data_IF_507964292151
#
_entry.id   IF_507964292151
#
_cell.length_a   1.000
_cell.length_b   1.000
_cell.length_c   1.000
_cell.angle_alpha   90.00
_cell.angle_beta   90.00
_cell.angle_gamma   90.00
#
_symmetry.space_group_name_H-M   'P 1'
#
loop_
_entity.id
_entity.type
_entity.pdbx_description
1 polymer ?
#
# COMPACT_ATOMS: atom_id res chain seq x y z
N UNK A 1 25.74 -14.27 -16.54
CA UNK A 1 24.60 -13.44 -16.51
C UNK A 1 23.64 -14.23 -15.47
N UNK A 2 22.97 -13.84 -14.21
CA UNK A 2 22.08 -14.25 -13.76
C UNK A 2 20.68 -14.42 -14.66
N UNK A 3 20.40 -16.07 -14.42
CA UNK A 3 19.25 -16.57 -14.68
C UNK A 3 18.36 -15.94 -14.39
N UNK A 4 17.55 -14.88 -14.58
CA UNK A 4 16.03 -14.18 -13.83
C UNK A 4 14.84 -15.40 -14.66
N UNK A 5 14.83 -16.21 -14.25
CA UNK A 5 13.35 -17.43 -14.96
C UNK A 5 12.60 -16.67 -13.94
N UNK A 6 12.05 -16.08 -14.79
CA UNK A 6 10.60 -15.32 -14.33
C UNK A 6 9.45 -16.76 -13.62
N UNK A 7 9.32 -17.33 -13.00
CA UNK A 7 8.56 -18.32 -12.49
C UNK A 7 6.98 -18.09 -12.58
N UNK A 8 6.10 -18.28 -13.90
CA UNK A 8 5.13 -17.90 -13.69
C UNK A 8 3.87 -19.04 -13.39
N UNK A 9 3.43 -19.10 -11.98
CA UNK A 9 2.92 -20.05 -11.20
C UNK A 9 0.93 -19.96 -11.93
N UNK A 10 0.23 -20.70 -12.20
CA UNK A 10 -0.85 -21.22 -12.58
C UNK A 10 -1.59 -20.69 -11.30
N UNK A 11 -3.02 -19.52 -11.18
CA UNK A 11 -3.92 -19.79 -10.34
C UNK A 11 -4.52 -20.49 -10.19
N UNK A 12 -4.95 -20.86 -9.10
CA UNK A 12 -5.75 -22.14 -8.66
C UNK A 12 -7.53 -21.35 -8.92
N UNK A 13 -8.58 -22.31 -9.07
CA UNK A 13 -9.51 -22.25 -9.27
C UNK A 13 -10.43 -21.04 -8.26
N UNK A 14 -9.77 -22.00 -6.95
CA UNK A 14 -10.42 -20.99 -5.64
C UNK A 14 -9.45 -19.52 -5.28
N UNK A 15 -9.99 -18.61 -5.29
CA UNK A 15 -9.23 -17.14 -5.33
C UNK A 15 -9.73 -16.26 -4.11
N UNK A 16 -9.19 -15.70 -2.85
CA UNK A 16 -9.97 -15.22 -1.95
C UNK A 16 -9.49 -13.68 -2.00
N UNK A 17 -10.18 -12.81 -1.64
CA UNK A 17 -9.63 -11.58 -1.14
C UNK A 17 -10.00 -10.93 -0.04
N UNK A 18 -9.58 -11.22 1.28
CA UNK A 18 -10.35 -11.02 2.72
C UNK A 18 -9.62 -9.54 2.91
N UNK A 19 -10.80 -8.61 3.22
CA UNK A 19 -10.24 -7.44 3.69
C UNK A 19 -10.57 -7.38 4.97
N UNK A 20 -9.19 -6.98 5.52
CA UNK A 20 -9.45 -7.22 7.22
C UNK A 20 -9.74 -5.34 7.58
N UNK A 21 -10.99 -5.01 8.05
CA UNK A 21 -10.80 -3.19 8.22
C UNK A 21 -10.80 -3.06 9.90
N UNK A 22 -10.25 -4.06 10.56
CA UNK A 22 -9.88 -3.84 11.95
C UNK A 22 -8.01 -3.43 11.75
N UNK A 23 -8.45 -2.01 11.32
CA UNK A 23 -7.09 -1.25 11.85
C UNK A 23 -6.90 -0.95 13.23
N UNK A 24 -6.08 -1.25 13.98
CA UNK A 24 -5.62 -0.68 15.28
C UNK A 24 -5.75 0.75 15.09
N UNK A 25 -6.39 1.68 16.03
CA UNK A 25 -6.36 3.16 16.14
C UNK A 25 -5.40 3.31 16.26
N UNK A 26 -4.75 4.42 15.61
CA UNK A 26 -3.56 5.32 15.82
C UNK A 26 -3.12 5.81 16.91
N UNK A 27 -2.49 6.10 17.87
CA UNK A 27 -2.19 7.25 19.22
C UNK A 27 -2.49 8.45 19.00
N UNK A 28 -2.81 9.26 19.15
CA UNK A 28 -3.24 10.65 19.29
C UNK A 28 -1.83 11.14 17.97
N UNK A 29 -0.63 11.29 19.55
CA UNK A 29 0.78 11.52 18.84
C UNK A 29 1.00 10.95 17.35
N UNK A 30 0.78 9.65 17.37
CA UNK A 30 1.35 9.05 15.73
C UNK A 30 0.04 10.01 14.80
N UNK A 31 -1.37 10.28 14.91
CA UNK A 31 -1.83 10.59 14.16
C UNK A 31 -1.62 12.00 13.66
N UNK A 32 -1.36 12.84 14.67
CA UNK A 32 -0.83 14.06 14.51
C UNK A 32 0.84 14.63 13.50
N UNK A 33 1.14 13.15 13.73
CA UNK A 33 2.28 13.05 12.72
C UNK A 33 2.00 12.91 11.38
N UNK A 34 0.99 12.31 11.21
CA UNK A 34 0.77 12.18 9.76
C UNK A 34 0.26 12.66 8.95
N UNK A 35 -0.73 13.34 9.96
CA UNK A 35 -1.68 14.77 9.27
C UNK A 35 -0.44 16.02 8.98
N UNK A 36 0.11 16.42 10.00
CA UNK A 36 1.13 17.21 9.44
C UNK A 36 2.60 16.82 8.48
N UNK A 37 2.32 15.69 8.66
CA UNK A 37 3.32 14.89 6.92
C UNK A 37 2.38 15.16 6.13
N UNK A 38 1.29 14.73 5.88
CA UNK A 38 0.24 14.82 4.74
C UNK A 38 0.25 16.47 4.55
N UNK A 39 -0.31 17.36 4.94
CA UNK A 39 0.13 18.29 4.58
C UNK A 39 1.07 19.09 4.22
N UNK A 40 2.08 18.47 4.76
CA UNK A 40 3.36 18.97 4.19
C UNK A 40 3.77 18.49 2.63
N UNK A 41 3.53 17.05 2.47
CA UNK A 41 3.57 16.39 0.94
C UNK A 41 2.32 16.67 -0.12
N UNK A 42 1.45 17.26 0.63
CA UNK A 42 0.05 17.49 -0.34
C UNK A 42 -0.04 19.26 0.08
N UNK A 43 1.17 20.21 -0.13
CA UNK A 43 0.62 21.21 0.09
C UNK A 43 0.12 22.09 -1.31
N UNK A 44 0.31 21.51 -2.51
CA UNK A 44 0.06 22.17 -3.58
C UNK A 44 -1.36 20.92 -3.94
N UNK A 45 -2.07 20.97 -2.45
CA UNK A 45 -3.13 20.24 -3.32
C UNK A 45 -3.56 19.25 -4.14
N UNK A 46 -2.94 18.64 -4.66
CA UNK A 46 -3.14 17.68 -5.75
C UNK A 46 -3.37 16.46 -5.36
N UNK A 47 -3.03 15.90 -4.49
CA UNK A 47 -3.46 14.33 -4.00
C UNK A 47 -4.47 14.44 -3.71
N UNK A 48 -5.79 13.17 -3.75
CA UNK A 48 -6.82 13.01 -2.75
C UNK A 48 -6.20 12.26 -1.71
N UNK A 49 -7.03 11.87 -0.31
CA UNK A 49 -6.31 11.39 0.80
C UNK A 49 -7.99 10.55 0.84
N UNK A 50 -7.33 9.63 0.88
CA UNK A 50 -8.54 8.03 0.91
C UNK A 50 -8.09 7.13 1.73
N UNK A 51 -8.87 5.86 1.33
CA UNK A 51 -8.46 4.34 2.09
C UNK A 51 -7.22 3.66 0.92
N UNK A 52 -6.59 3.09 1.66
CA UNK A 52 -5.95 1.89 0.18
C UNK A 52 -5.29 0.94 1.38
N UNK A 53 -5.61 -0.15 0.37
CA UNK A 53 -5.87 -1.53 0.86
C UNK A 53 -4.28 -2.12 0.30
N UNK A 54 -3.89 -2.71 1.43
CA UNK A 54 -2.26 -2.94 1.49
C UNK A 54 -1.97 -4.12 1.41
N UNK A 55 -1.44 -4.91 0.59
CA UNK A 55 -1.14 -6.52 0.92
C UNK A 55 -0.90 -7.18 2.28
N UNK A 56 -1.65 -7.79 3.05
CA UNK A 56 -0.82 -8.31 4.20
C UNK A 56 -0.26 -9.16 4.03
N UNK A 57 -1.16 -10.49 3.45
CA UNK A 57 -0.40 -11.60 3.42
C UNK A 57 -0.70 -12.27 1.90
N UNK A 58 0.53 -13.24 1.68
CA UNK A 58 -0.32 -13.83 0.40
C UNK A 58 0.27 -15.49 0.97
N UNK A 59 -1.06 -16.56 0.88
CA UNK A 59 -0.91 -17.72 0.77
C UNK A 59 -1.56 -18.49 -0.47
N UNK A 60 -1.03 -19.56 -0.39
CA UNK A 60 -0.94 -20.07 -1.97
C UNK A 60 -0.89 -21.46 -1.61
N UNK A 61 -1.72 -22.62 -2.27
CA UNK A 61 -1.93 -23.52 -2.21
C UNK A 61 -2.03 -24.14 -3.42
N UNK A 62 -2.23 -25.75 -3.82
CA UNK A 62 -2.65 -26.32 -4.76
C UNK A 62 -4.09 -25.96 -5.49
N UNK A 63 -4.75 -25.53 -4.29
CA UNK A 63 -6.33 -25.74 -4.41
C UNK A 63 -6.64 -24.19 -4.29
N UNK A 64 -5.97 -23.45 -3.77
CA UNK A 64 -6.46 -21.84 -2.82
C UNK A 64 -5.24 -21.02 -3.27
N UNK A 65 -5.78 -19.91 -3.49
CA UNK A 65 -4.94 -18.51 -3.65
C UNK A 65 -5.81 -17.43 -2.42
N UNK A 66 -5.26 -16.89 -1.27
CA UNK A 66 -5.73 -16.27 -0.24
C UNK A 66 -4.82 -14.80 -0.24
N UNK A 67 -5.15 -13.62 -0.93
CA UNK A 67 -4.33 -12.49 -0.87
C UNK A 67 -5.00 -11.70 0.81
N UNK A 68 -4.56 -11.58 1.61
CA UNK A 68 -5.34 -11.14 2.51
C UNK A 68 -4.80 -9.01 2.26
N UNK A 69 -6.18 -8.56 2.71
CA UNK A 69 -5.59 -6.94 2.70
C UNK A 69 -5.54 -6.60 3.83
N UNK A 70 -5.12 -5.21 4.03
CA UNK A 70 -5.60 -4.48 5.11
C UNK A 70 -5.58 -3.11 4.93
N UNK A 71 -7.07 -2.62 5.20
CA UNK A 71 -7.24 -1.13 4.68
C UNK A 71 -6.29 -0.10 5.71
N UNK A 72 -6.33 0.99 5.15
CA UNK A 72 -5.05 1.70 5.47
C UNK A 72 -5.28 3.06 4.83
N UNK A 73 -5.19 4.17 5.20
CA UNK A 73 -4.53 5.52 5.23
C UNK A 73 -4.20 5.89 4.53
N UNK A 74 -4.29 6.14 2.74
CA UNK A 74 -3.15 6.49 2.23
C UNK A 74 -2.14 7.83 2.94
N UNK A 75 -2.55 8.79 3.64
CA UNK A 75 -1.45 9.34 4.42
C UNK A 75 -0.27 8.69 5.40
N UNK A 76 -1.00 7.76 5.84
CA UNK A 76 0.06 6.57 6.50
C UNK A 76 1.04 6.07 5.81
N UNK A 77 0.19 5.28 4.65
CA UNK A 77 1.25 5.01 3.81
C UNK A 77 2.47 6.08 2.86
N UNK A 78 2.23 6.96 2.53
CA UNK A 78 3.11 8.17 2.05
C UNK A 78 4.46 8.38 3.15
N UNK A 79 4.20 8.39 4.51
CA UNK A 79 4.65 8.40 5.70
C UNK A 79 5.39 7.53 5.73
N UNK A 80 5.20 5.96 5.39
CA UNK A 80 6.06 4.72 5.66
C UNK A 80 7.03 4.67 4.76
N UNK A 81 6.30 4.89 3.83
CA UNK A 81 7.81 4.87 2.29
C UNK A 81 7.75 5.77 1.45
N UNK A 82 8.64 6.87 2.05
CA UNK A 82 8.86 8.24 1.97
C UNK A 82 10.05 7.98 0.66
N UNK A 83 10.84 6.92 0.22
CA UNK A 83 11.54 7.24 -1.15
C UNK A 83 10.45 6.48 -1.83
N UNK A 84 9.63 6.25 -2.45
CA UNK A 84 8.37 6.34 -3.47
C UNK A 84 7.72 7.51 -3.83
N UNK A 85 7.23 8.84 -3.10
CA UNK A 85 6.86 9.85 -3.43
C UNK A 85 7.46 10.75 -3.18
N UNK A 86 8.92 11.21 -3.41
CA UNK A 86 10.55 12.05 -4.06
C UNK A 86 10.31 12.50 -5.06
N UNK A 87 9.93 11.47 -6.17
CA UNK A 87 10.58 12.16 -7.40
C UNK A 87 9.69 11.16 -8.27
N UNK A 88 9.04 11.95 -8.88
CA UNK A 88 9.36 12.90 -10.24
C UNK A 88 8.40 13.85 -10.67
N UNK A 89 9.13 15.50 -10.07
CA UNK A 89 8.71 16.67 -10.89
C UNK A 89 9.19 16.23 -12.32
N UNK A 90 7.67 15.64 -12.92
CA UNK A 90 8.12 15.52 -14.61
C UNK A 90 8.10 16.66 -15.33
N UNK A 91 9.31 17.31 -14.95
CA UNK A 91 9.59 18.53 -16.09
C UNK A 91 8.64 17.97 -17.64
N UNK A 92 7.47 19.14 -17.74
CA UNK A 92 7.00 19.47 -19.33
C UNK A 92 8.61 19.95 -19.55
N UNK A 93 9.26 19.40 -20.68
CA UNK A 93 9.63 19.60 -21.90
C UNK A 93 9.31 18.33 -23.05
#
# INVERSE_FOLDING_TARGET
MRDHSLNIVPVPTQFHVPINEDAEPLSVATQQQVDAHWQRVNADGKFFRGELFIIDSIHHTNDELVIAMKASDYAITCMQSPARYTRKRLARY
#
